data_IF_333990929141
#
_entry.id   IF_333990929141
#
_cell.length_a   1.000
_cell.length_b   1.000
_cell.length_c   1.000
_cell.angle_alpha   90.00
_cell.angle_beta   90.00
_cell.angle_gamma   90.00
#
_symmetry.space_group_name_H-M   'P 1'
#
loop_
_entity.id
_entity.type
_entity.pdbx_description
1 polymer ?
#
# COMPACT_ATOMS: atom_id res chain seq x y z
N UNK A 1 -21.07 6.58 12.91
CA UNK A 1 -20.59 7.73 12.48
C UNK A 1 -19.18 8.31 11.87
N UNK A 2 -18.62 7.53 12.53
CA UNK A 2 -17.03 8.09 11.99
C UNK A 2 -16.74 7.40 10.29
N UNK A 3 -17.48 5.91 10.35
CA UNK A 3 -17.40 5.19 9.12
C UNK A 3 -18.10 6.43 7.94
N UNK A 4 -19.27 6.79 8.21
CA UNK A 4 -20.24 7.67 7.04
C UNK A 4 -19.06 8.73 7.07
N UNK A 5 -18.57 9.12 7.67
CA UNK A 5 -18.27 10.69 7.65
C UNK A 5 -16.70 10.35 6.66
N UNK A 6 -15.76 8.84 7.23
CA UNK A 6 -15.19 8.33 6.47
C UNK A 6 -15.49 8.32 4.46
N UNK A 7 -16.43 7.44 4.55
CA UNK A 7 -17.37 7.19 3.15
C UNK A 7 -17.37 8.79 2.31
N UNK A 8 -18.10 9.29 3.32
CA UNK A 8 -18.30 10.99 2.25
C UNK A 8 -16.93 11.55 1.93
N UNK A 9 -15.80 11.39 2.64
CA UNK A 9 -14.49 11.84 2.66
C UNK A 9 -13.89 11.01 1.45
N UNK A 10 -13.78 10.07 1.52
CA UNK A 10 -13.77 9.02 0.67
C UNK A 10 -14.19 9.09 -1.21
N UNK A 11 -15.92 9.48 -0.88
CA UNK A 11 -15.92 10.39 -2.01
C UNK A 11 -15.95 11.53 -2.49
N UNK A 12 -15.62 12.34 -1.90
CA UNK A 12 -15.27 13.98 -2.12
C UNK A 12 -13.79 13.78 -2.88
N UNK A 13 -12.91 12.82 -1.94
CA UNK A 13 -11.42 12.51 -2.62
C UNK A 13 -11.57 12.13 -4.15
N UNK A 14 -12.52 10.97 -4.31
CA UNK A 14 -12.75 10.51 -5.58
C UNK A 14 -13.17 11.30 -6.79
N UNK A 15 -14.14 12.22 -6.26
CA UNK A 15 -14.54 13.68 -6.90
C UNK A 15 -13.49 14.89 -7.88
N UNK A 16 -12.37 14.82 -7.30
CA UNK A 16 -11.45 15.64 -7.46
C UNK A 16 -10.32 14.80 -7.94
N UNK A 17 -10.46 13.83 -8.61
CA UNK A 17 -9.43 13.31 -9.60
C UNK A 17 -9.60 13.38 -11.17
N UNK A 18 -8.41 13.79 -11.87
CA UNK A 18 -8.42 14.09 -13.00
C UNK A 18 -8.77 12.48 -14.35
N UNK A 19 -9.56 12.47 -15.17
CA UNK A 19 -9.79 11.29 -16.17
C UNK A 19 -8.20 10.43 -15.69
N UNK A 20 -7.92 10.43 -15.99
CA UNK A 20 -6.32 9.33 -15.76
C UNK A 20 -6.35 9.05 -14.04
N UNK A 21 -6.43 10.10 -13.69
CA UNK A 21 -6.27 9.34 -12.02
C UNK A 21 -7.58 8.60 -11.51
N UNK A 22 -9.13 8.88 -11.91
CA UNK A 22 -9.90 8.02 -11.80
C UNK A 22 -9.93 6.84 -12.29
N UNK A 23 -9.78 6.80 -13.59
CA UNK A 23 -9.35 5.39 -14.29
C UNK A 23 -8.43 4.42 -13.70
N UNK A 24 -7.09 4.80 -13.04
CA UNK A 24 -6.45 3.84 -12.26
C UNK A 24 -7.19 4.03 -10.79
N UNK A 25 -7.80 4.90 -10.08
CA UNK A 25 -8.51 4.93 -8.90
C UNK A 25 -9.29 3.18 -9.25
N UNK A 26 -10.30 3.50 -10.03
CA UNK A 26 -11.33 2.46 -10.97
C UNK A 26 -10.83 0.97 -11.03
N UNK A 27 -9.55 0.86 -11.74
CA UNK A 27 -8.80 -0.05 -11.95
C UNK A 27 -8.59 -1.04 -10.68
N UNK A 28 -7.87 -0.51 -9.92
CA UNK A 28 -7.52 -0.91 -8.52
C UNK A 28 -8.29 -1.00 -7.54
N UNK A 29 -9.55 -0.34 -7.46
CA UNK A 29 -10.47 -0.51 -6.58
C UNK A 29 -11.61 -2.03 -7.35
N UNK A 30 -11.78 -1.95 -8.22
CA UNK A 30 -12.59 -3.01 -9.25
C UNK A 30 -11.59 -4.25 -8.87
N UNK A 31 -10.18 -4.58 -9.06
CA UNK A 31 -9.34 -5.32 -8.49
C UNK A 31 -9.37 -5.71 -7.38
N UNK A 32 -9.07 -4.67 -6.51
CA UNK A 32 -9.34 -5.10 -5.12
C UNK A 32 -10.62 -5.51 -4.38
N UNK A 33 -11.50 -5.04 -4.94
CA UNK A 33 -13.22 -5.15 -3.94
C UNK A 33 -13.93 -6.56 -5.13
N UNK A 34 -14.02 -6.44 -6.46
CA UNK A 34 -14.35 -6.93 -7.17
C UNK A 34 -13.90 -8.68 -7.88
N UNK A 35 -12.49 -8.40 -7.72
CA UNK A 35 -11.43 -9.48 -7.89
C UNK A 35 -11.41 -9.35 -9.98
N UNK A 36 -12.11 -7.89 -9.89
CA UNK A 36 -11.88 -8.11 -11.58
C UNK A 36 -10.48 -7.32 -11.98
N UNK A 37 -10.10 -7.86 -13.42
CA UNK A 37 -8.76 -7.31 -13.54
C UNK A 37 -7.56 -7.39 -13.50
N UNK A 38 -6.20 -6.54 -13.20
CA UNK A 38 -5.01 -7.19 -13.02
C UNK A 38 -5.35 -7.11 -11.69
N UNK A 39 -4.26 -7.83 -10.30
CA UNK A 39 -3.80 -7.53 -9.51
C UNK A 39 -3.30 -6.95 -8.75
N UNK A 40 -2.20 -6.32 -9.93
CA UNK A 40 -0.83 -5.94 -9.89
C UNK A 40 -0.74 -4.10 -10.67
N UNK A 41 -0.96 -2.94 -10.03
CA UNK A 41 -0.53 -1.85 -10.72
C UNK A 41 0.61 -1.53 -10.74
N UNK A 42 0.83 -0.86 -11.34
CA UNK A 42 2.42 0.65 -11.10
C UNK A 42 1.95 1.87 -11.98
N UNK A 43 1.76 2.41 -11.16
CA UNK A 43 2.23 4.08 -11.10
C UNK A 43 3.00 5.05 -11.63
N UNK A 44 3.80 4.91 -12.68
CA UNK A 44 4.73 6.21 -13.06
C UNK A 44 3.85 7.93 -13.03
N UNK A 45 4.38 8.57 -12.74
CA UNK A 45 3.97 10.04 -13.26
C UNK A 45 5.39 10.94 -12.72
N UNK A 46 5.51 12.21 -13.61
CA UNK A 46 6.23 13.38 -12.94
C UNK A 46 5.59 13.68 -11.37
N UNK A 47 6.48 14.46 -11.11
CA UNK A 47 6.86 15.20 -9.94
C UNK A 47 5.65 16.15 -9.53
N UNK A 48 4.65 16.45 -8.77
CA UNK A 48 3.54 17.40 -8.50
C UNK A 48 1.94 16.87 -9.34
N UNK A 49 1.89 15.67 -9.37
CA UNK A 49 1.07 14.28 -10.66
C UNK A 49 -0.17 13.90 -9.70
N UNK A 50 0.01 14.15 -8.40
CA UNK A 50 -1.04 13.81 -7.48
C UNK A 50 -1.04 12.18 -6.75
N UNK A 51 0.10 11.62 -7.39
CA UNK A 51 0.16 10.46 -7.52
C UNK A 51 -0.64 9.82 -5.97
N UNK A 52 0.32 10.38 -4.80
CA UNK A 52 -0.47 10.55 -3.28
C UNK A 52 -1.82 10.85 -3.00
N UNK A 53 -2.24 11.91 -3.60
CA UNK A 53 -3.59 11.99 -3.38
C UNK A 53 -4.57 10.64 -4.34
N UNK A 54 -4.21 10.16 -5.21
CA UNK A 54 -4.98 8.99 -5.73
C UNK A 54 -4.29 7.21 -4.45
N UNK A 55 -3.22 7.59 -4.62
CA UNK A 55 -3.05 6.23 -3.10
C UNK A 55 -3.96 5.94 -1.96
N UNK A 56 -4.38 7.87 -1.45
CA UNK A 56 -5.08 7.91 -0.14
C UNK A 56 -6.27 7.62 -0.45
N UNK A 57 -6.89 7.92 -2.01
CA UNK A 57 -8.51 7.89 -2.30
C UNK A 57 -8.56 6.42 -2.27
N UNK A 58 -7.72 5.56 -2.57
CA UNK A 58 -8.03 4.15 -3.19
C UNK A 58 -7.64 3.27 -1.62
N UNK A 59 -7.09 3.65 -0.74
CA UNK A 59 -6.71 3.24 0.70
C UNK A 59 -8.40 3.84 1.38
N UNK A 60 -8.98 5.11 1.05
CA UNK A 60 -9.94 5.54 1.56
C UNK A 60 -10.92 4.69 0.80
N UNK A 61 -10.63 4.49 0.07
CA UNK A 61 -12.14 3.49 -0.81
C UNK A 61 -12.31 1.86 0.00
N UNK A 62 -11.16 1.55 -0.55
CA UNK A 62 -11.34 -0.27 0.04
C UNK A 62 -11.65 -0.02 1.40
N UNK A 63 -10.90 0.63 2.37
CA UNK A 63 -11.51 0.67 3.80
C UNK A 63 -12.99 1.26 4.40
N UNK A 64 -13.66 1.76 3.54
CA UNK A 64 -14.84 2.25 3.40
C UNK A 64 -15.60 1.05 3.15
N UNK A 65 -15.04 0.18 2.05
CA UNK A 65 -15.63 -0.92 1.64
C UNK A 65 -15.51 -2.29 2.77
N UNK A 66 -14.80 -2.12 3.65
CA UNK A 66 -14.58 -2.67 5.23
C UNK A 66 -13.59 -3.88 4.88
N UNK A 67 -12.55 -3.53 4.07
CA UNK A 67 -11.59 -4.24 3.71
C UNK A 67 -10.28 -3.78 4.03
N UNK A 68 -9.18 -4.69 4.78
CA UNK A 68 -7.90 -4.29 5.28
C UNK A 68 -6.91 -4.02 4.24
N UNK A 69 -6.61 -2.88 4.69
CA UNK A 69 -5.47 -2.36 3.31
C UNK A 69 -3.65 -1.83 4.84
N UNK A 70 -3.23 -2.77 3.58
CA UNK A 70 -1.51 -2.63 4.59
C UNK A 70 -1.05 -1.63 3.36
N UNK A 71 -0.43 -0.40 4.00
CA UNK A 71 -0.16 0.63 3.47
C UNK A 71 1.83 0.98 3.92
N UNK A 72 2.10 0.60 2.97
CA UNK A 72 3.90 0.47 3.14
C UNK A 72 4.49 1.49 2.37
N UNK A 73 5.65 2.22 2.17
CA UNK A 73 5.87 3.15 1.29
C UNK A 73 7.81 3.14 1.75
N UNK A 74 8.57 3.32 0.80
CA UNK A 74 9.99 3.25 0.50
C UNK A 74 11.16 3.93 1.89
N UNK A 75 10.41 5.38 2.07
CA UNK A 75 10.77 6.25 2.90
C UNK A 75 9.90 6.78 4.24
N UNK A 76 10.34 6.88 5.20
CA UNK A 76 9.78 7.27 6.65
C UNK A 76 8.86 8.48 6.27
N UNK A 77 9.41 9.41 5.77
CA UNK A 77 8.46 11.10 4.95
C UNK A 77 7.45 10.24 4.17
N UNK A 78 7.93 9.78 2.88
CA UNK A 78 6.48 8.73 2.33
C UNK A 78 5.47 8.20 2.98
N UNK A 79 6.03 7.40 3.98
CA UNK A 79 5.08 6.82 4.68
C UNK A 79 4.12 8.22 5.85
N UNK A 80 4.35 8.74 5.90
CA UNK A 80 4.04 10.36 6.89
C UNK A 80 2.79 10.89 5.97
N UNK A 81 2.76 10.79 4.74
CA UNK A 81 1.94 11.37 3.35
C UNK A 81 0.61 10.20 3.46
N UNK A 82 0.47 8.86 4.16
CA UNK A 82 -0.32 8.37 3.52
C UNK A 82 -0.87 7.72 5.17
N UNK A 83 -2.50 7.39 4.79
CA UNK A 83 -2.67 6.96 6.33
C UNK A 83 -2.68 5.80 6.81
N UNK A 84 -1.96 5.61 8.07
CA UNK A 84 -1.34 4.56 8.29
C UNK A 84 -0.22 4.26 8.27
N UNK A 85 0.42 4.38 7.09
CA UNK A 85 1.36 4.24 6.38
C UNK A 85 3.18 4.35 7.31
N UNK A 86 3.41 2.91 6.68
CA UNK A 86 4.94 2.93 7.43
C UNK A 86 5.88 2.08 6.27
N UNK A 87 6.56 2.68 6.88
CA UNK A 87 8.04 2.29 5.82
C UNK A 87 7.78 0.08 5.43
N UNK A 88 8.19 0.31 4.37
CA UNK A 88 8.15 -1.14 4.09
C UNK A 88 8.92 -2.05 5.08
N UNK A 89 9.96 -1.52 5.46
CA UNK A 89 10.93 -2.18 6.43
C UNK A 89 9.90 -2.64 7.45
N UNK A 90 9.49 -1.75 8.34
CA UNK A 90 8.85 -1.76 9.36
C UNK A 90 7.20 -2.36 9.54
N UNK A 91 6.37 -2.56 8.21
CA UNK A 91 5.45 -3.01 7.87
C UNK A 91 5.50 -4.62 7.63
N UNK A 92 6.58 -4.87 7.19
CA UNK A 92 6.86 -6.20 6.52
C UNK A 92 7.73 -7.21 7.86
N UNK A 93 8.90 -6.14 8.26
CA UNK A 93 9.59 -6.39 8.95
C UNK A 93 10.70 -7.26 8.58
N UNK A 94 10.92 -6.49 7.00
CA UNK A 94 12.26 -6.64 6.55
C UNK A 94 13.46 -6.15 7.31
N UNK A 95 14.61 -6.78 7.82
CA UNK A 95 15.75 -6.41 8.61
C UNK A 95 16.30 -5.24 7.97
N UNK A 96 16.80 -4.42 7.86
CA UNK A 96 17.55 -3.03 7.39
C UNK A 96 19.02 -3.60 7.79
N UNK A 97 19.57 -4.32 6.93
CA UNK A 97 21.04 -4.68 6.98
C UNK A 97 21.51 -5.45 6.09
N UNK A 98 22.55 -4.66 4.85
CA UNK A 98 23.71 -5.18 5.01
C UNK A 98 24.23 -6.60 5.84
N UNK A 99 24.97 -7.37 5.24
CA UNK A 99 25.99 -8.04 5.82
C UNK A 99 27.07 -7.02 6.14
N UNK A 100 28.11 -7.29 7.24
CA UNK A 100 28.73 -6.35 7.93
C UNK A 100 30.08 -6.24 6.24
N UNK A 101 29.57 -6.52 5.31
CA UNK A 101 30.58 -6.34 4.19
C UNK A 101 30.03 -5.73 3.38
N UNK A 102 28.27 -4.97 3.30
CA UNK A 102 27.71 -4.09 2.32
C UNK A 102 27.06 -4.63 1.43
N UNK A 103 27.04 -5.95 1.62
CA UNK A 103 26.08 -6.84 0.22
C UNK A 103 24.65 -7.12 0.88
N UNK A 104 23.81 -7.04 0.13
CA UNK A 104 22.18 -6.94 0.16
C UNK A 104 21.99 -9.08 0.78
N UNK A 105 21.83 -8.50 1.95
CA UNK A 105 21.30 -10.09 2.58
C UNK A 105 20.14 -10.72 1.60
N UNK A 106 20.67 -11.98 1.31
CA UNK A 106 20.05 -12.81 0.77
C UNK A 106 18.50 -13.35 0.87
N UNK A 107 17.43 -12.43 0.92
CA UNK A 107 15.90 -12.72 1.65
C UNK A 107 15.49 -13.86 1.17
N UNK A 108 15.57 -14.10 0.07
CA UNK A 108 15.14 -15.62 -0.45
C UNK A 108 14.89 -16.80 0.69
N UNK A 109 16.70 -16.50 1.36
CA UNK A 109 17.04 -17.27 2.27
C UNK A 109 16.56 -17.67 3.70
N UNK A 110 16.51 -16.28 4.19
CA UNK A 110 15.69 -15.54 5.50
C UNK A 110 14.39 -15.95 5.83
N UNK A 111 13.97 -15.73 5.08
CA UNK A 111 12.16 -15.63 4.86
C UNK A 111 11.99 -17.35 4.74
N UNK A 112 12.84 -17.95 3.78
CA UNK A 112 12.76 -19.46 4.07
C UNK A 112 12.90 -20.16 5.79
N UNK A 113 14.01 -20.09 5.72
CA UNK A 113 14.71 -20.12 7.32
C UNK A 113 13.26 -19.57 8.44
N UNK A 114 12.68 -18.59 8.03
CA UNK A 114 11.43 -18.27 9.22
C UNK A 114 10.46 -19.02 9.07
N UNK A 115 9.86 -18.73 7.66
CA UNK A 115 8.61 -19.99 7.56
C UNK A 115 8.94 -21.34 7.76
N UNK A 116 10.11 -21.87 7.93
CA UNK A 116 10.28 -23.08 8.25
C UNK A 116 10.36 -23.16 10.40
N UNK A 117 10.45 -22.38 10.62
CA UNK A 117 10.32 -22.03 12.11
C UNK A 117 8.77 -21.88 12.83
N UNK A 118 8.21 -20.94 12.14
CA UNK A 118 6.74 -20.80 12.14
C UNK A 118 6.02 -22.40 12.66
N UNK A 119 6.40 -23.35 11.81
CA UNK A 119 5.82 -24.61 11.87
C UNK A 119 6.03 -25.86 12.63
N UNK A 120 6.99 -25.20 13.62
CA UNK A 120 7.22 -25.97 14.89
C UNK A 120 7.18 -25.30 16.18
N UNK A 121 5.65 -25.16 16.74
CA UNK A 121 5.37 -24.62 18.43
C UNK A 121 4.72 -23.23 18.01
N UNK A 122 3.46 -23.18 17.95
CA UNK A 122 2.30 -22.79 18.53
C UNK A 122 1.37 -23.38 18.89
#
# INVERSE_FOLDING_TARGET
RAERAASAAAARAAMAETGQQRALHGAVVDSALRGVGDRLHFCDAPGGTGKTFVERAIIAAVRADGHAVVVGASSGVAATLLPDGRTFHSTFKVPVGADSDGQAVQWRAALRARALRGRRGE
#
